data_IF_115974051801
#
_entry.id   IF_115974051801
#
_cell.length_a   1.000
_cell.length_b   1.000
_cell.length_c   1.000
_cell.angle_alpha   90.00
_cell.angle_beta   90.00
_cell.angle_gamma   90.00
#
_symmetry.space_group_name_H-M   'P 1'
#
loop_
_entity.id
_entity.type
_entity.pdbx_description
1 polymer ?
#
# COMPACT_ATOMS: atom_id res chain seq x y z
N UNK A 1 -14.41 17.02 18.34
CA UNK A 1 -12.93 17.05 17.83
C UNK A 1 -11.81 17.28 18.41
N UNK A 2 -11.34 16.69 18.86
CA UNK A 2 -10.16 16.48 20.17
C UNK A 2 -8.51 16.76 18.96
N UNK A 3 -8.81 16.30 17.74
CA UNK A 3 -7.34 17.16 17.09
C UNK A 3 -8.27 17.48 15.70
N UNK A 4 -7.38 18.83 15.57
CA UNK A 4 -7.88 19.70 13.94
C UNK A 4 -7.66 18.53 12.82
N UNK A 5 -6.24 17.55 12.92
CA UNK A 5 -5.74 17.50 11.81
C UNK A 5 -5.03 16.12 12.57
N UNK A 6 -5.51 14.51 11.74
CA UNK A 6 -4.66 13.21 11.92
C UNK A 6 -4.42 13.40 10.68
N UNK A 7 -2.95 12.99 11.10
CA UNK A 7 -1.86 12.47 9.51
C UNK A 7 -1.75 10.56 9.90
N UNK A 8 -1.95 9.90 9.13
CA UNK A 8 -1.85 8.58 8.59
C UNK A 8 -0.56 8.51 8.18
N UNK A 9 0.56 7.33 8.47
CA UNK A 9 1.76 7.51 7.34
C UNK A 9 1.54 6.04 7.48
N UNK A 10 1.35 5.45 6.40
CA UNK A 10 1.73 4.09 6.35
C UNK A 10 3.39 3.39 5.85
N UNK A 11 3.78 3.21 6.15
CA UNK A 11 5.27 2.42 5.56
C UNK A 11 4.85 1.01 5.20
N UNK A 12 4.94 1.28 3.72
CA UNK A 12 4.16 -0.06 2.88
C UNK A 12 5.01 -1.39 3.31
N UNK A 13 4.45 -2.34 4.22
CA UNK A 13 4.49 -3.71 4.16
C UNK A 13 5.39 -4.10 5.35
N UNK A 14 5.68 -3.02 6.21
CA UNK A 14 6.35 -3.07 7.70
C UNK A 14 5.93 -3.64 8.64
N UNK A 15 5.24 -4.99 8.56
CA UNK A 15 4.86 -6.29 9.52
C UNK A 15 5.49 -6.62 10.86
N UNK A 16 4.99 -6.54 11.73
CA UNK A 16 5.42 -7.23 13.03
C UNK A 16 5.32 -8.50 13.70
N UNK A 17 5.51 -9.53 12.85
CA UNK A 17 5.08 -10.84 13.19
C UNK A 17 3.77 -11.50 12.49
N UNK A 18 3.73 -13.00 12.30
CA UNK A 18 2.84 -13.31 11.64
C UNK A 18 1.39 -13.27 12.73
N UNK A 19 0.43 -13.18 11.75
CA UNK A 19 -1.04 -13.17 11.98
C UNK A 19 -1.44 -14.63 12.89
N UNK A 20 -2.38 -14.88 13.53
CA UNK A 20 -2.73 -16.22 13.56
C UNK A 20 -3.17 -17.00 12.79
N UNK A 21 -3.46 -16.78 12.00
CA UNK A 21 -4.02 -17.59 10.35
C UNK A 21 -3.18 -16.96 9.11
N UNK A 22 -1.82 -16.85 9.22
CA UNK A 22 -0.45 -16.60 8.87
C UNK A 22 0.05 -18.39 8.11
N UNK A 23 -1.03 -19.55 8.72
CA UNK A 23 -0.53 -20.89 8.18
C UNK A 23 -1.68 -20.72 7.10
N UNK A 24 -2.50 -20.42 6.77
CA UNK A 24 -3.60 -20.20 5.55
C UNK A 24 -2.61 -19.70 4.44
N UNK A 25 -2.00 -18.86 4.57
CA UNK A 25 -1.59 -18.31 3.55
C UNK A 25 0.02 -18.63 3.49
N UNK A 26 0.50 -19.61 4.23
CA UNK A 26 2.03 -20.51 3.69
C UNK A 26 3.34 -19.01 4.15
N UNK A 27 2.62 -18.23 5.19
CA UNK A 27 3.83 -17.51 6.00
C UNK A 27 3.75 -17.70 7.52
N UNK A 28 3.93 -18.59 7.77
CA UNK A 28 4.51 -19.29 9.22
C UNK A 28 5.76 -18.77 9.45
N UNK A 29 5.91 -18.01 10.94
CA UNK A 29 7.10 -17.51 10.89
C UNK A 29 7.58 -16.23 10.29
N UNK A 30 6.84 -15.52 9.44
CA UNK A 30 6.94 -14.35 9.44
C UNK A 30 6.99 -13.23 9.90
N UNK A 31 8.07 -12.26 9.81
CA UNK A 31 8.22 -10.94 10.70
C UNK A 31 9.10 -10.08 10.09
N UNK A 32 9.02 -9.13 8.87
CA UNK A 32 9.16 -8.31 8.65
C UNK A 32 10.18 -7.93 9.00
N UNK A 33 9.58 -6.67 10.10
CA UNK A 33 10.50 -5.94 10.90
C UNK A 33 11.52 -6.69 11.76
N UNK A 34 11.19 -7.57 12.63
CA UNK A 34 12.18 -8.23 13.34
C UNK A 34 13.43 -9.27 12.15
N UNK A 35 13.30 -9.78 11.40
CA UNK A 35 14.33 -10.37 10.18
C UNK A 35 15.13 -9.31 9.69
N UNK A 36 14.39 -8.23 9.06
CA UNK A 36 15.18 -6.68 8.82
C UNK A 36 16.42 -6.85 10.01
N UNK A 37 15.93 -6.15 11.49
CA UNK A 37 17.00 -6.31 12.52
C UNK A 37 18.00 -7.29 12.57
N UNK A 38 17.69 -8.62 12.16
CA UNK A 38 18.29 -9.62 12.53
C UNK A 38 19.39 -9.48 11.47
N UNK A 39 18.77 -9.42 9.98
CA UNK A 39 19.67 -8.83 8.69
C UNK A 39 20.64 -7.80 8.94
N UNK A 40 20.30 -6.79 9.43
CA UNK A 40 20.71 -5.77 9.11
C UNK A 40 21.86 -5.23 10.39
N UNK A 41 22.98 -5.97 10.91
CA UNK A 41 23.79 -5.52 12.76
C UNK A 41 23.81 -4.17 12.28
N UNK A 42 23.42 -3.43 13.71
CA UNK A 42 23.85 -2.15 13.95
C UNK A 42 22.84 -0.89 13.09
N UNK A 43 21.77 -1.62 12.60
CA UNK A 43 20.17 -0.92 12.51
C UNK A 43 19.79 -0.02 13.70
N UNK A 44 19.65 1.00 13.51
CA UNK A 44 18.84 1.97 14.29
C UNK A 44 17.70 2.82 14.15
N UNK A 45 16.42 2.66 15.20
CA UNK A 45 15.56 3.41 14.48
C UNK A 45 15.23 4.30 16.35
N UNK A 46 16.39 5.03 16.37
CA UNK A 46 16.10 6.18 17.95
C UNK A 46 14.59 6.22 17.83
N UNK A 47 14.02 7.26 17.22
CA UNK A 47 12.83 8.03 17.24
C UNK A 47 11.38 7.03 17.27
N UNK A 48 11.89 5.89 16.31
CA UNK A 48 10.61 4.93 16.21
C UNK A 48 10.54 4.52 17.50
N UNK A 49 11.68 4.03 17.77
CA UNK A 49 12.01 3.43 19.52
C UNK A 49 11.33 4.22 20.76
N UNK A 50 11.85 5.39 20.65
CA UNK A 50 11.49 6.71 21.76
C UNK A 50 9.58 6.42 21.52
N UNK A 51 9.06 6.46 20.34
CA UNK A 51 7.93 6.53 20.05
C UNK A 51 6.95 5.12 20.74
N UNK A 52 7.67 3.67 20.60
CA UNK A 52 7.51 2.58 21.83
C UNK A 52 7.58 1.40 20.69
N UNK A 53 7.91 1.70 19.34
CA UNK A 53 8.51 0.46 18.76
C UNK A 53 8.81 -1.24 19.24
N UNK A 54 9.98 -0.91 20.24
CA UNK A 54 10.46 -1.92 20.39
C UNK A 54 9.82 -2.10 21.69
N UNK A 55 8.71 -1.93 22.30
CA UNK A 55 7.66 -2.40 23.29
C UNK A 55 6.41 -3.32 22.58
N UNK A 56 6.38 -3.29 20.95
CA UNK A 56 5.03 -4.22 20.39
C UNK A 56 6.00 -5.57 20.59
N UNK A 57 6.92 -5.75 20.47
CA UNK A 57 6.96 -6.76 20.09
C UNK A 57 8.14 -7.29 20.23
N UNK A 58 9.06 -8.65 20.90
CA UNK A 58 10.32 -8.61 20.72
C UNK A 58 10.93 -8.47 19.57
N UNK A 59 12.26 -7.84 19.15
CA UNK A 59 12.70 -6.93 18.05
C UNK A 59 14.58 -7.22 18.39
N UNK A 60 14.77 -8.65 17.93
CA UNK A 60 16.04 -9.03 17.95
C UNK A 60 16.64 -8.78 19.57
N UNK A 61 17.99 -8.19 20.24
CA UNK A 61 18.49 -7.38 21.56
C UNK A 61 18.16 -6.23 21.89
N UNK A 62 16.96 -5.52 21.03
CA UNK A 62 16.29 -4.26 21.06
C UNK A 62 15.60 -4.50 22.64
N UNK A 63 15.97 -3.69 23.37
CA UNK A 63 15.44 -3.35 25.04
C UNK A 63 14.14 -2.61 24.84
N UNK A 64 13.37 -2.80 25.38
CA UNK A 64 11.91 -1.96 25.33
C UNK A 64 12.13 -0.35 26.11
N UNK A 65 11.79 0.38 25.43
CA UNK A 65 11.66 1.57 25.71
C UNK A 65 11.32 2.25 27.13
N UNK A 66 11.77 2.47 27.99
CA UNK A 66 11.07 2.55 29.53
C UNK A 66 10.34 3.32 29.73
N UNK A 67 9.93 4.53 29.16
CA UNK A 67 9.41 5.57 29.11
C UNK A 67 9.28 6.29 27.37
N UNK A 68 8.42 5.55 26.97
CA UNK A 68 7.81 5.59 25.63
C UNK A 68 7.48 7.03 25.37
N UNK A 69 7.54 8.28 24.44
CA UNK A 69 6.94 9.44 24.24
C UNK A 69 5.38 8.98 23.46
N UNK A 70 5.03 7.93 23.21
CA UNK A 70 3.73 7.91 22.27
C UNK A 70 3.15 6.82 22.64
N UNK A 71 2.10 6.37 21.87
CA UNK A 71 0.99 5.41 22.06
C UNK A 71 1.34 4.42 21.29
N UNK A 72 1.64 2.91 21.41
CA UNK A 72 2.36 2.04 20.63
C UNK A 72 1.15 0.80 21.08
N UNK A 73 1.14 0.05 20.00
CA UNK A 73 0.47 -1.22 20.11
C UNK A 73 0.43 -1.61 18.24
N UNK A 74 -0.33 -2.74 18.19
CA UNK A 74 -0.51 -3.91 17.18
C UNK A 74 -1.55 -3.67 16.40
N UNK A 75 -2.38 -3.71 15.07
CA UNK A 75 -3.19 -4.27 14.78
C UNK A 75 -3.42 -5.69 13.96
N UNK A 76 -3.75 -6.10 13.83
CA UNK A 76 -4.54 -7.38 13.15
C UNK A 76 -5.17 -7.41 12.02
N UNK A 77 -5.28 -7.72 10.79
CA UNK A 77 -5.77 -7.86 9.56
C UNK A 77 -7.23 -8.95 9.59
N UNK A 78 -8.19 -8.19 9.49
CA UNK A 78 -9.36 -9.05 9.18
C UNK A 78 -10.23 -9.52 7.76
N UNK A 79 -9.62 -8.67 6.50
CA UNK A 79 -9.94 -8.76 5.80
C UNK A 79 -9.03 -9.99 4.93
N UNK A 80 -9.88 -10.53 4.08
CA UNK A 80 -9.15 -11.94 3.42
C UNK A 80 -8.25 -11.38 2.33
N UNK A 81 -6.95 -11.66 2.74
CA UNK A 81 -5.94 -10.78 1.59
C UNK A 81 -4.61 -10.33 2.26
N UNK A 82 -3.56 -9.96 1.84
CA UNK A 82 -2.44 -9.47 2.23
C UNK A 82 -2.08 -8.75 1.24
N UNK A 83 -2.65 -7.94 0.43
CA UNK A 83 -2.42 -7.28 -0.55
C UNK A 83 -2.39 -5.74 0.16
N UNK A 84 -1.46 -4.25 -0.82
CA UNK A 84 -1.48 -3.01 -0.09
C UNK A 84 -2.99 -2.36 -0.45
N UNK A 85 -4.05 -3.10 -1.16
CA UNK A 85 -5.29 -2.42 -1.58
C UNK A 85 -5.61 -2.83 -0.25
N UNK A 86 -6.20 -4.28 -0.27
CA UNK A 86 -6.77 -4.73 0.88
C UNK A 86 -6.64 -4.21 2.31
N UNK A 87 -5.17 -4.26 2.76
CA UNK A 87 -4.27 -3.73 3.82
C UNK A 87 -5.28 -1.89 3.89
N UNK A 88 -5.17 -1.13 2.90
CA UNK A 88 -5.70 0.38 2.90
C UNK A 88 -6.65 0.62 3.34
N UNK A 89 -7.68 -0.42 2.46
CA UNK A 89 -8.75 -0.30 2.54
C UNK A 89 -9.61 -0.70 3.85
N UNK A 90 -9.09 -1.76 4.28
CA UNK A 90 -9.40 -1.75 5.47
C UNK A 90 -9.16 -0.63 7.06
N UNK A 91 -7.59 0.04 6.37
CA UNK A 91 -7.19 0.91 7.05
C UNK A 91 -8.41 2.41 7.00
N UNK A 92 -9.02 2.21 5.51
CA UNK A 92 -10.32 2.95 5.39
C UNK A 92 -11.72 2.41 6.10
N UNK A 93 -12.09 1.73 6.69
CA UNK A 93 -13.04 0.96 7.26
C UNK A 93 -13.78 -0.16 6.72
N UNK A 94 -13.16 -0.61 5.49
CA UNK A 94 -13.56 -1.37 4.60
C UNK A 94 -13.26 -2.79 4.78
N UNK A 95 -14.07 -3.79 5.08
CA UNK A 95 -13.49 -5.24 5.59
C UNK A 95 -13.44 -5.85 3.66
N UNK A 96 -12.73 -6.68 3.56
CA UNK A 96 -12.51 -7.50 2.22
C UNK A 96 -12.99 -8.95 2.50
N UNK A 97 -14.05 -9.30 2.08
CA UNK A 97 -14.67 -11.37 2.60
C UNK A 97 -13.68 -12.21 1.24
N UNK A 98 -13.50 -11.62 0.03
CA UNK A 98 -13.47 -12.36 -0.71
C UNK A 98 -11.96 -11.61 -1.44
N UNK A 99 -10.80 -12.68 -1.29
CA UNK A 99 -9.38 -11.42 -2.08
C UNK A 99 -9.58 -11.56 -3.43
N UNK A 100 -8.48 -10.88 -4.06
CA UNK A 100 -8.18 -11.15 -5.75
C UNK A 100 -8.05 -11.80 -5.86
N UNK A 101 -8.26 -12.46 -6.94
CA UNK A 101 -7.70 -13.41 -7.66
C UNK A 101 -6.43 -13.25 -7.94
N UNK A 102 -5.34 -14.03 -8.39
CA UNK A 102 -4.13 -14.08 -8.83
C UNK A 102 -4.42 -15.58 -9.61
N UNK A 103 -4.02 -15.20 -10.91
CA UNK A 103 -3.39 -16.45 -11.81
C UNK A 103 -2.14 -17.14 -12.47
N UNK A 104 -1.60 -17.83 -11.62
CA UNK A 104 -0.49 -18.26 -12.00
C UNK A 104 0.12 -19.48 -12.85
N UNK A 105 -1.09 -19.50 -14.11
CA UNK A 105 -0.59 -20.19 -15.22
C UNK A 105 -1.44 -18.93 -16.08
N UNK A 106 -1.73 -17.92 -16.03
CA UNK A 106 -2.68 -17.31 -17.02
C UNK A 106 -3.99 -17.05 -16.68
N UNK A 107 -4.80 -16.18 -17.83
CA UNK A 107 -6.04 -15.94 -17.31
C UNK A 107 -6.75 -16.99 -18.18
N UNK A 108 -7.60 -17.08 -17.53
CA UNK A 108 -9.05 -18.18 -18.24
C UNK A 108 -8.78 -17.71 -19.27
N UNK A 109 -9.15 -18.77 -20.71
CA UNK A 109 -9.23 -18.44 -22.06
C UNK A 109 -10.66 -17.78 -22.48
N UNK A 110 -11.74 -17.89 -21.36
CA UNK A 110 -12.85 -17.14 -21.83
C UNK A 110 -12.71 -15.95 -21.40
N UNK A 111 -11.91 -14.82 -20.46
CA UNK A 111 -11.39 -13.67 -20.29
C UNK A 111 -10.59 -13.36 -21.80
N UNK A 112 -9.74 -14.13 -21.94
CA UNK A 112 -8.99 -13.97 -23.18
C UNK A 112 -9.58 -13.64 -24.51
N UNK A 113 -10.51 -14.39 -25.04
CA UNK A 113 -11.44 -14.47 -25.89
C UNK A 113 -12.34 -13.24 -25.89
N UNK A 114 -12.71 -13.04 -24.84
CA UNK A 114 -13.84 -11.88 -24.46
C UNK A 114 -12.88 -10.51 -24.62
N UNK A 115 -11.78 -10.36 -24.39
CA UNK A 115 -10.60 -9.16 -24.24
C UNK A 115 -10.84 -8.88 -26.08
N UNK A 116 -9.68 -10.47 -26.11
CA UNK A 116 -9.63 -10.18 -28.33
C UNK A 116 -11.02 -9.79 -28.96
N UNK A 117 -12.28 -10.34 -28.25
CA UNK A 117 -13.49 -10.19 -29.47
C UNK A 117 -13.56 -8.22 -28.99
N UNK A 118 -13.78 -7.98 -28.49
CA UNK A 118 -14.05 -6.50 -27.84
C UNK A 118 -12.80 -5.72 -28.08
N UNK A 119 -11.86 -6.21 -28.08
CA UNK A 119 -10.54 -4.96 -28.70
C UNK A 119 -10.03 -5.50 -30.09
N UNK A 120 -10.80 -6.03 -30.89
CA UNK A 120 -10.43 -6.68 -32.33
C UNK A 120 -8.92 -6.67 -32.52
N UNK A 121 -8.19 -7.62 -31.68
CA UNK A 121 -6.54 -7.45 -31.90
C UNK A 121 -6.38 -9.38 -31.05
N UNK A 122 -5.30 -10.00 -31.59
CA UNK A 122 -5.10 -11.39 -30.83
C UNK A 122 -4.03 -10.84 -29.44
N UNK A 123 -4.28 -11.87 -28.57
CA UNK A 123 -3.27 -11.75 -27.35
C UNK A 123 -2.03 -12.38 -28.00
N UNK A 124 -1.11 -12.66 -27.31
CA UNK A 124 0.36 -13.32 -26.98
C UNK A 124 0.57 -13.04 -26.03
N UNK A 125 1.32 -14.20 -25.25
CA UNK A 125 1.85 -14.42 -23.82
C UNK A 125 0.79 -15.20 -23.14
N UNK A 126 -0.22 -14.02 -21.96
CA UNK A 126 -1.21 -14.90 -21.08
C UNK A 126 -0.23 -15.64 -20.00
N UNK A 127 1.12 -15.19 -19.62
CA UNK A 127 1.69 -16.37 -18.98
C UNK A 127 1.74 -15.47 -17.32
N UNK A 128 2.69 -15.51 -16.28
CA UNK A 128 2.93 -15.52 -15.59
C UNK A 128 4.82 -14.70 -16.13
N UNK A 129 5.19 -13.68 -15.88
CA UNK A 129 6.37 -12.82 -16.45
C UNK A 129 6.72 -11.53 -15.75
N UNK A 130 7.90 -10.93 -15.61
CA UNK A 130 8.80 -10.11 -15.34
C UNK A 130 8.51 -9.06 -16.59
N UNK A 131 8.03 -7.51 -16.65
CA UNK A 131 8.12 -6.74 -17.56
C UNK A 131 8.96 -6.54 -18.38
N UNK A 132 10.43 -6.54 -17.76
CA UNK A 132 11.22 -7.25 -19.06
C UNK A 132 11.74 -8.21 -19.54
N UNK A 133 11.75 -9.26 -19.07
CA UNK A 133 12.11 -10.58 -19.67
C UNK A 133 10.81 -11.16 -20.97
N UNK A 134 9.10 -10.31 -20.58
CA UNK A 134 8.17 -10.44 -21.54
C UNK A 134 8.58 -9.85 -22.75
N UNK A 135 9.40 -8.63 -22.57
CA UNK A 135 9.25 -7.81 -23.77
C UNK A 135 10.66 -7.93 -24.36
N UNK A 136 11.59 -8.80 -23.84
CA UNK A 136 12.62 -9.06 -24.95
C UNK A 136 12.40 -10.94 -25.45
N UNK A 137 11.08 -11.47 -24.87
CA UNK A 137 10.43 -12.35 -25.69
C UNK A 137 9.91 -12.39 -26.81
N UNK A 138 8.37 -11.29 -26.39
CA UNK A 138 7.44 -11.25 -27.27
C UNK A 138 7.39 -9.62 -28.13
N UNK A 139 8.30 -8.63 -27.75
CA UNK A 139 8.15 -7.39 -28.40
C UNK A 139 8.24 -7.26 -29.95
N UNK A 140 9.43 -8.29 -30.41
CA UNK A 140 9.60 -8.48 -31.70
C UNK A 140 8.35 -9.44 -32.62
N UNK A 141 7.68 -9.89 -31.90
CA UNK A 141 6.43 -10.06 -32.43
C UNK A 141 5.29 -9.46 -32.22
N UNK A 142 5.47 -8.63 -31.00
CA UNK A 142 4.41 -7.63 -30.88
C UNK A 142 3.93 -6.76 -32.07
N UNK A 143 5.15 -6.19 -32.16
CA UNK A 143 5.43 -5.01 -33.78
C UNK A 143 5.34 -5.84 -34.76
N UNK A 144 5.66 -6.98 -35.20
CA UNK A 144 5.27 -7.47 -36.41
C UNK A 144 3.65 -7.92 -36.63
N UNK A 145 2.70 -8.52 -35.74
CA UNK A 145 1.81 -9.03 -35.59
C UNK A 145 0.21 -8.37 -35.02
N UNK A 146 0.91 -6.73 -34.44
CA UNK A 146 -0.04 -5.42 -33.83
C UNK A 146 -0.59 -6.62 -32.77
N UNK A 147 -0.72 -7.63 -32.35
CA UNK A 147 -1.31 -8.41 -31.17
C UNK A 147 -0.99 -7.35 -29.28
N UNK A 148 -1.98 -7.80 -28.81
CA UNK A 148 -1.82 -7.66 -27.32
C UNK A 148 -0.56 -8.30 -26.19
N UNK A 149 0.76 -8.19 -25.87
CA UNK A 149 1.06 -8.62 -24.89
C UNK A 149 0.34 -8.46 -23.61
N UNK A 150 -0.49 -9.64 -23.14
CA UNK A 150 -1.16 -10.05 -22.02
C UNK A 150 -0.24 -11.06 -21.06
N UNK A 151 -0.09 -10.46 -20.37
CA UNK A 151 0.87 -11.02 -19.25
C UNK A 151 0.19 -10.39 -17.55
N UNK A 152 0.94 -11.54 -16.85
CA UNK A 152 0.61 -11.36 -15.35
C UNK A 152 1.38 -10.90 -14.36
N UNK A 153 1.53 -11.41 -12.85
CA UNK A 153 2.96 -11.88 -11.99
C UNK A 153 2.08 -12.44 -10.43
N UNK A 154 2.83 -12.26 -9.43
CA UNK A 154 3.02 -13.22 -8.42
C UNK A 154 1.30 -12.12 -7.36
N UNK A 155 0.91 -10.55 -7.81
CA UNK A 155 0.14 -10.29 -7.88
C UNK A 155 -1.27 -10.34 -8.41
N UNK A 156 -2.54 -9.96 -8.09
CA UNK A 156 -3.47 -9.61 -8.59
C UNK A 156 -3.29 -8.42 -9.46
N UNK A 157 -3.00 -8.94 -10.59
CA UNK A 157 -2.96 -8.01 -11.90
C UNK A 157 -2.47 -8.30 -13.41
N UNK A 158 -3.74 -7.80 -14.46
CA UNK A 158 -3.73 -7.82 -15.77
C UNK A 158 -2.59 -6.83 -16.28
N UNK A 159 -1.73 -6.96 -17.15
CA UNK A 159 -1.12 -5.96 -17.51
C UNK A 159 -0.68 -6.20 -18.92
N UNK A 160 -0.57 -5.42 -19.87
CA UNK A 160 -0.60 -5.26 -21.40
C UNK A 160 -0.03 -4.77 -21.80
N UNK A 161 0.82 -4.96 -22.34
CA UNK A 161 1.60 -4.39 -22.96
C UNK A 161 1.79 -3.73 -24.39
N UNK A 162 2.14 -2.67 -25.58
CA UNK A 162 2.39 -2.74 -26.86
C UNK A 162 2.98 -1.69 -26.79
N UNK A 163 4.18 -1.77 -28.30
CA UNK A 163 4.66 -0.81 -28.95
C UNK A 163 3.87 0.20 -29.14
N UNK A 164 4.44 1.61 -28.56
CA UNK A 164 3.53 2.90 -28.91
C UNK A 164 3.53 3.27 -30.83
N UNK A 165 5.10 2.74 -31.07
CA UNK A 165 4.27 3.20 -32.35
C UNK A 165 3.81 2.27 -33.73
N UNK A 166 3.73 0.96 -32.79
CA UNK A 166 2.30 -0.10 -33.47
C UNK A 166 1.19 0.29 -32.87
N UNK A 167 0.89 0.91 -31.92
CA UNK A 167 -0.01 0.76 -31.26
C UNK A 167 -0.07 2.02 -30.96
N UNK A 168 -1.55 3.21 -30.64
CA UNK A 168 -1.43 4.40 -30.35
C UNK A 168 -1.86 4.23 -28.68
N UNK A 169 -1.05 4.77 -28.36
CA UNK A 169 -1.79 4.81 -26.50
C UNK A 169 -2.93 5.21 -25.90
N UNK A 170 -3.77 5.82 -26.48
CA UNK A 170 -4.93 5.96 -26.71
C UNK A 170 -5.85 4.64 -26.93
N UNK A 171 -5.18 3.95 -27.86
CA UNK A 171 -5.66 2.34 -27.76
C UNK A 171 -5.39 1.53 -27.01
N UNK A 172 -4.12 1.21 -26.89
CA UNK A 172 -3.71 0.71 -25.63
C UNK A 172 -4.54 1.39 -23.90
N UNK A 173 -4.75 2.07 -24.02
CA UNK A 173 -5.40 2.88 -23.04
C UNK A 173 -7.31 2.20 -22.75
N UNK A 174 -7.23 2.19 -23.98
CA UNK A 174 -9.02 1.81 -24.23
C UNK A 174 -9.15 0.30 -24.05
N UNK A 175 -8.13 -0.43 -24.28
CA UNK A 175 -7.98 -2.13 -23.80
C UNK A 175 -7.71 -1.91 -22.74
N UNK A 176 -7.14 -1.72 -21.60
CA UNK A 176 -7.04 -1.33 -20.46
C UNK A 176 -8.56 -1.16 -19.77
N UNK A 177 -8.94 -0.23 -20.42
CA UNK A 177 -10.80 -0.12 -19.78
C UNK A 177 -11.48 -1.21 -19.76
N UNK A 178 -11.49 -1.50 -21.47
CA UNK A 178 -12.23 -3.18 -21.31
C UNK A 178 -11.83 -4.34 -20.75
N UNK A 179 -10.40 -4.54 -20.33
CA UNK A 179 -9.72 -5.49 -19.56
C UNK A 179 -10.56 -5.39 -18.17
N UNK A 180 -10.09 -3.35 -17.62
CA UNK A 180 -11.17 -2.99 -16.19
C UNK A 180 -12.46 -4.13 -15.62
N UNK A 181 -13.18 -3.98 -16.82
CA UNK A 181 -14.82 -3.95 -17.16
C UNK A 181 -14.78 -5.37 -16.96
N UNK A 182 -14.29 -6.30 -17.68
CA UNK A 182 -14.23 -7.55 -18.08
C UNK A 182 -13.77 -8.46 -16.63
N UNK A 183 -12.38 -7.86 -16.07
CA UNK A 183 -12.08 -8.84 -14.56
C UNK A 183 -12.43 -7.74 -13.56
N UNK A 184 -13.72 -7.04 -13.74
CA UNK A 184 -15.08 -7.00 -12.40
C UNK A 184 -15.56 -8.13 -11.98
N UNK A 185 -15.67 -9.16 -12.65
CA UNK A 185 -16.69 -10.41 -12.51
C UNK A 185 -15.88 -10.69 -11.52
N UNK A 186 -16.64 -11.68 -10.86
CA UNK A 186 -15.86 -12.58 -9.31
C UNK A 186 -15.22 -13.39 -9.87
N UNK A 187 -15.39 -14.27 -11.03
CA UNK A 187 -14.82 -15.59 -11.84
C UNK A 187 -13.30 -14.70 -11.95
N UNK A 188 -13.22 -13.50 -12.18
CA UNK A 188 -12.26 -12.68 -13.05
C UNK A 188 -11.26 -11.58 -12.30
N UNK A 189 -11.78 -11.35 -11.24
CA UNK A 189 -11.36 -10.00 -10.34
C UNK A 189 -9.78 -9.78 -10.11
N UNK A 190 -9.57 -9.17 -10.65
CA UNK A 190 -8.03 -8.59 -10.04
C UNK A 190 -8.09 -7.33 -9.39
N UNK A 191 -6.85 -6.97 -8.79
CA UNK A 191 -6.72 -5.66 -8.02
C UNK A 191 -6.85 -4.67 -9.39
N UNK A 192 -5.40 -4.91 -10.25
CA UNK A 192 -5.13 -3.73 -11.43
C UNK A 192 -5.47 -3.85 -12.38
N UNK A 193 -5.45 -3.27 -13.52
CA UNK A 193 -5.05 -3.51 -15.05
C UNK A 193 -4.31 -2.69 -15.10
N UNK A 194 -2.99 -2.86 -15.68
CA UNK A 194 -1.80 -1.90 -15.69
C UNK A 194 -1.48 -1.85 -17.28
N UNK A 195 -1.38 -0.35 -17.84
CA UNK A 195 -1.06 -0.57 -19.73
C UNK A 195 0.75 0.00 -19.40
N UNK A 196 0.90 -0.94 -19.90
CA UNK A 196 2.60 -1.08 -20.13
C UNK A 196 3.35 -0.75 -21.35
N UNK A 197 3.12 0.81 -22.09
CA UNK A 197 4.00 0.86 -23.32
C UNK A 197 5.28 1.22 -22.79
N UNK A 198 5.41 0.39 -24.36
CA UNK A 198 7.42 0.09 -24.31
C UNK A 198 7.87 1.11 -25.72
N UNK A 199 9.07 1.36 -26.13
CA UNK A 199 9.93 1.65 -27.56
C UNK A 199 10.79 1.01 -27.62
N UNK A 200 11.43 1.03 -29.09
CA UNK A 200 12.95 0.69 -29.08
C UNK A 200 12.82 -0.72 -30.28
N UNK A 201 14.03 -1.26 -30.27
CA UNK A 201 13.68 -2.46 -30.97
C UNK A 201 14.35 -3.67 -30.46
N UNK A 202 13.82 -4.59 -31.22
CA UNK A 202 14.53 -5.92 -30.37
C UNK A 202 15.73 -5.89 -30.08
N UNK A 203 16.02 -6.76 -28.73
CA UNK A 203 17.12 -6.38 -27.58
C UNK A 203 17.73 -5.12 -27.25
N UNK A 204 16.77 -4.49 -27.12
CA UNK A 204 17.15 -2.97 -26.84
C UNK A 204 15.34 -2.37 -26.21
N UNK A 205 14.49 -2.91 -26.09
CA UNK A 205 12.94 -2.84 -25.82
C UNK A 205 13.07 -1.83 -24.15
N UNK A 206 12.36 -0.88 -24.23
CA UNK A 206 12.22 0.19 -22.67
C UNK A 206 11.26 0.72 -22.68
N UNK A 207 10.42 0.06 -21.31
CA UNK A 207 9.05 0.81 -20.95
C UNK A 207 9.20 2.04 -20.65
N UNK A 208 8.08 2.68 -21.43
CA UNK A 208 7.85 4.44 -20.92
C UNK A 208 7.07 4.77 -20.40
N UNK A 209 7.56 6.21 -19.87
CA UNK A 209 6.86 7.11 -18.72
C UNK A 209 5.36 6.86 -18.67
N UNK A 210 4.76 6.39 -19.81
CA UNK A 210 3.03 6.29 -19.81
C UNK A 210 2.19 5.19 -19.38
N UNK A 211 3.51 4.88 -18.52
CA UNK A 211 2.21 3.93 -18.09
C UNK A 211 1.21 4.29 -17.33
N UNK A 212 0.38 3.46 -17.12
CA UNK A 212 -0.97 3.83 -16.10
C UNK A 212 -1.88 2.41 -15.96
N UNK A 213 -2.41 2.62 -14.47
CA UNK A 213 -3.07 1.75 -13.65
C UNK A 213 -4.60 2.21 -13.59
N UNK A 214 -5.21 1.36 -14.22
CA UNK A 214 -6.69 0.92 -13.51
C UNK A 214 -6.67 0.18 -12.32
N UNK A 215 -6.63 0.98 -11.28
CA UNK A 215 -7.01 0.07 -10.15
C UNK A 215 -8.89 -0.11 -9.87
N UNK A 216 -8.97 -0.92 -9.25
CA UNK A 216 -10.41 -1.35 -8.61
C UNK A 216 -10.98 -0.64 -7.76
N UNK A 217 -11.79 0.38 -8.06
CA UNK A 217 -12.56 0.96 -6.77
C UNK A 217 -13.08 0.26 -5.51
N UNK A 218 -12.31 0.56 -4.45
CA UNK A 218 -13.37 0.46 -3.66
C UNK A 218 -14.86 -0.21 -3.39
N UNK A 219 -15.21 -1.02 -2.82
CA UNK A 219 -16.60 -1.75 -3.51
C UNK A 219 -17.75 -1.15 -2.23
N UNK A 220 -17.12 0.03 -1.62
CA UNK A 220 -18.40 0.13 -0.72
C UNK A 220 -17.67 1.41 -0.67
N UNK A 221 -18.60 2.46 0.01
CA UNK A 221 -17.83 3.86 0.65
C UNK A 221 -16.99 3.52 2.14
N UNK A 222 -15.37 4.12 1.92
CA UNK A 222 -14.84 4.15 3.21
C UNK A 222 -14.80 5.94 3.82
N UNK A 223 -14.07 5.62 4.81
CA UNK A 223 -14.05 7.08 5.61
C UNK A 223 -13.70 7.98 4.96
N UNK A 224 -13.22 7.60 4.17
CA UNK A 224 -12.72 8.86 3.11
C UNK A 224 -13.79 10.09 2.23
N UNK A 225 -14.85 9.03 2.14
CA UNK A 225 -16.05 9.38 1.42
C UNK A 225 -16.41 9.78 2.67
N UNK A 226 -16.74 9.71 3.54
CA UNK A 226 -17.58 10.10 4.17
C UNK A 226 -17.09 11.67 5.19
N UNK A 227 -15.83 11.79 5.16
CA UNK A 227 -15.14 12.86 5.56
C UNK A 227 -15.56 13.92 4.36
N UNK A 228 -15.17 13.72 3.06
CA UNK A 228 -15.68 13.92 2.23
C UNK A 228 -16.97 14.88 2.51
N UNK A 229 -18.13 13.67 2.48
CA UNK A 229 -19.39 14.31 2.66
C UNK A 229 -19.92 15.01 3.75
N UNK A 230 -19.09 14.82 5.17
CA UNK A 230 -19.09 15.44 6.17
C UNK A 230 -18.38 17.09 5.97
N UNK A 231 -18.09 17.10 4.99
CA UNK A 231 -17.07 18.87 4.97
C UNK A 231 -15.72 18.56 5.87
N UNK A 232 -15.03 17.82 5.58
CA UNK A 232 -13.40 17.44 6.23
C UNK A 232 -12.82 17.08 4.96
N UNK A 233 -11.90 18.16 5.24
CA UNK A 233 -10.71 17.77 3.52
C UNK A 233 -9.60 16.50 3.51
N UNK A 234 -9.91 15.93 2.97
CA UNK A 234 -8.73 15.17 2.78
C UNK A 234 -7.76 15.03 1.79
N UNK A 235 -6.45 14.98 2.18
CA UNK A 235 -4.83 15.26 1.52
C UNK A 235 -4.75 14.09 1.82
N UNK A 236 -4.28 13.20 0.12
CA UNK A 236 -3.47 12.09 -0.26
C UNK A 236 -2.14 12.36 -0.77
N UNK A 237 -0.97 11.61 0.09
CA UNK A 237 0.39 11.93 -0.59
C UNK A 237 0.77 10.02 -1.15
N UNK A 238 1.73 10.29 -2.08
CA UNK A 238 1.77 9.11 -2.14
C UNK A 238 0.78 8.45 -3.48
N UNK A 239 0.70 6.93 -3.00
CA UNK A 239 -0.20 6.24 -3.79
C UNK A 239 -1.51 5.70 -3.39
N UNK A 240 -1.71 6.86 -2.31
CA UNK A 240 -3.12 6.90 -1.24
C UNK A 240 -4.48 6.86 -2.45
N UNK A 241 -4.10 8.04 -2.94
CA UNK A 241 -4.98 8.18 -5.03
C UNK A 241 -5.76 7.43 -5.70
N UNK A 242 -4.38 6.38 -5.64
CA UNK A 242 -4.67 5.75 -7.18
C UNK A 242 -5.39 4.09 -6.22
N UNK A 243 -4.54 3.61 -5.12
CA UNK A 243 -4.96 2.93 -3.94
C UNK A 243 -6.68 3.00 -4.19
N UNK A 244 -7.33 4.23 -3.60
CA UNK A 244 -8.72 4.68 -3.55
C UNK A 244 -9.64 4.60 -4.85
N UNK A 245 -8.53 5.06 -6.00
CA UNK A 245 -9.08 5.85 -7.08
C UNK A 245 -9.82 7.24 -6.95
N UNK A 246 -9.06 7.89 -6.30
CA UNK A 246 -9.54 9.30 -5.90
C UNK A 246 -11.01 8.93 -5.40
N UNK A 247 -11.16 8.01 -5.28
CA UNK A 247 -12.63 8.07 -4.37
C UNK A 247 -12.36 8.83 -2.87
N UNK A 248 -13.53 9.83 -2.35
CA UNK A 248 -13.45 10.56 -0.75
C UNK A 248 -11.98 11.65 -1.07
N UNK A 249 -10.99 11.49 -1.85
CA UNK A 249 -10.01 12.87 -2.07
C UNK A 249 -10.40 13.81 -2.01
N UNK A 250 -9.79 14.84 -1.67
CA UNK A 250 -10.02 16.45 -2.08
C UNK A 250 -8.59 17.00 -2.95
N UNK A 251 -7.63 16.36 -3.03
CA UNK A 251 -6.15 16.85 -3.01
C UNK A 251 -5.13 15.66 -2.94
N UNK A 252 -4.14 15.35 -3.50
CA UNK A 252 -3.28 14.40 -3.80
C UNK A 252 -2.00 15.21 -4.09
N UNK A 253 -1.36 14.34 -4.20
CA UNK A 253 0.01 14.55 -4.41
C UNK A 253 1.01 13.04 -4.66
N UNK A 254 1.23 12.78 -6.08
CA UNK A 254 2.20 11.57 -6.17
C UNK A 254 3.33 11.97 -5.83
N UNK A 255 3.91 10.59 -5.45
CA UNK A 255 5.37 10.65 -4.85
C UNK A 255 6.23 9.86 -5.84
N UNK A 256 7.82 9.63 -5.91
CA UNK A 256 8.47 9.34 -6.59
C UNK A 256 9.11 8.29 -5.91
N UNK A 257 9.49 8.80 -4.70
CA UNK A 257 10.67 7.84 -3.86
C UNK A 257 9.80 8.12 -2.07
N UNK A 258 10.34 7.58 -0.52
CA UNK A 258 9.65 7.47 -0.01
C UNK A 258 10.47 9.11 0.59
N UNK A 259 11.29 9.62 0.49
CA UNK A 259 12.11 10.34 0.83
C UNK A 259 11.38 11.73 -0.22
N UNK A 260 10.73 11.59 -1.42
CA UNK A 260 9.62 12.63 -1.90
C UNK A 260 8.21 12.28 -0.79
N UNK A 261 8.11 11.46 -0.51
CA UNK A 261 6.75 11.66 0.42
C UNK A 261 7.07 12.11 1.66
N UNK A 262 7.76 11.86 2.30
CA UNK A 262 8.36 12.47 3.42
C UNK A 262 8.56 13.95 3.73
N UNK A 263 9.09 14.67 2.27
CA UNK A 263 9.53 15.88 1.97
C UNK A 263 7.80 16.72 1.97
N UNK A 264 6.69 15.45 0.94
CA UNK A 264 5.52 16.34 0.81
C UNK A 264 4.66 16.27 2.08
N UNK A 265 4.93 15.02 2.70
CA UNK A 265 3.92 15.28 4.18
C UNK A 265 4.31 16.10 4.91
N UNK A 266 5.75 16.82 5.31
CA UNK A 266 5.79 17.69 6.03
C UNK A 266 5.45 18.85 5.16
N UNK A 267 5.98 19.05 3.88
CA UNK A 267 5.12 20.29 3.87
C UNK A 267 3.51 21.09 3.47
N UNK A 268 2.53 19.70 3.23
CA UNK A 268 1.07 19.59 3.84
C UNK A 268 1.19 20.00 5.39
N UNK A 269 2.27 19.31 6.47
CA UNK A 269 1.81 19.55 8.01
C UNK A 269 2.28 21.06 8.38
N UNK A 270 2.73 21.95 7.22
CA UNK A 270 2.92 22.89 7.64
C UNK A 270 1.88 24.12 6.79
N UNK A 271 0.82 23.68 5.90
CA UNK A 271 -0.09 24.32 5.76
C UNK A 271 -0.90 24.64 6.74
N UNK A 272 -2.16 25.43 6.64
CA UNK A 272 -2.89 25.68 7.45
C UNK A 272 -4.25 25.27 6.91
N UNK A 273 -4.41 23.81 7.10
CA UNK A 273 -5.75 22.77 7.35
C UNK A 273 -6.33 22.00 8.31
N UNK A 274 -7.16 22.09 7.97
CA UNK A 274 -8.19 21.07 9.50
C UNK A 274 -8.38 19.75 8.28
N UNK A 275 -7.80 18.66 8.72
CA UNK A 275 -8.59 17.31 8.58
C UNK A 275 -7.95 15.99 8.52
N UNK A 276 -8.07 14.96 7.27
CA UNK A 276 -7.48 14.21 7.55
C UNK A 276 -6.17 14.37 6.08
N UNK A 277 -4.86 14.16 6.53
CA UNK A 277 -3.66 13.89 5.80
C UNK A 277 -3.45 12.29 5.40
N UNK A 278 -3.30 11.53 4.62
CA UNK A 278 -2.87 10.03 4.16
C UNK A 278 -1.99 9.91 3.56
N UNK A 279 -0.77 9.63 3.86
CA UNK A 279 0.42 8.97 3.09
C UNK A 279 1.00 7.79 3.29
N UNK A 280 0.78 7.23 1.89
CA UNK A 280 1.80 5.67 1.56
C UNK A 280 3.28 6.25 1.36
N UNK A 281 4.24 5.57 2.14
CA UNK A 281 5.53 5.20 1.58
C UNK A 281 6.24 3.98 1.01
N UNK A 282 5.74 4.15 -0.38
CA UNK A 282 5.93 2.43 -1.24
C UNK A 282 7.64 1.86 -1.32
N UNK A 283 8.30 2.66 -0.98
CA UNK A 283 9.51 1.98 -1.03
C UNK A 283 10.02 0.86 -0.73
N UNK A 284 9.71 0.67 0.65
CA UNK A 284 9.41 -0.49 1.34
C UNK A 284 9.20 -1.75 1.33
N UNK A 285 8.28 -1.34 0.57
CA UNK A 285 7.30 -2.96 -0.70
C UNK A 285 7.88 -3.12 -1.80
N UNK A 286 8.27 -1.90 -2.48
CA UNK A 286 8.31 -2.24 -4.35
C UNK A 286 9.92 -2.23 -4.47
N UNK A 287 10.51 -1.82 -3.50
CA UNK A 287 12.29 -1.65 -3.59
C UNK A 287 12.95 -2.65 -2.91
N UNK A 288 12.60 -3.24 -1.47
CA UNK A 288 13.22 -4.17 -0.90
C UNK A 288 12.49 -5.05 -0.87
N UNK A 289 11.52 -4.99 -0.49
CA UNK A 289 10.36 -6.01 0.59
C UNK A 289 10.21 -7.13 -0.81
N UNK A 290 9.79 -6.87 -2.04
CA UNK A 290 9.84 -7.88 -3.36
C UNK A 290 10.90 -8.20 -3.47
N UNK A 291 11.95 -7.27 -3.72
CA UNK A 291 13.55 -7.52 -4.15
C UNK A 291 14.18 -8.52 -3.09
N UNK A 292 13.84 -8.82 -1.92
CA UNK A 292 14.55 -9.60 -1.12
C UNK A 292 15.88 -8.70 -0.59
N UNK A 293 15.91 -7.78 -0.08
CA UNK A 293 16.32 -6.67 0.03
C UNK A 293 16.66 -6.08 1.39
N UNK A 294 16.73 -7.10 2.59
CA UNK A 294 16.38 -6.54 3.56
C UNK A 294 17.36 -5.62 4.34
N UNK A 295 18.63 -5.40 3.71
CA UNK A 295 19.65 -4.37 4.43
C UNK A 295 19.07 -2.72 3.47
N UNK A 296 18.61 -2.87 2.42
CA UNK A 296 18.10 -1.97 1.79
C UNK A 296 16.71 -1.39 2.55
N UNK A 297 16.25 -2.41 2.81
CA UNK A 297 14.87 -2.17 3.64
C UNK A 297 15.17 -1.11 5.05
N UNK A 298 16.38 -1.67 5.89
CA UNK A 298 16.29 -1.46 6.97
C UNK A 298 17.47 0.18 7.22
N UNK A 299 18.35 0.36 5.62
CA UNK A 299 18.45 1.32 5.66
C UNK A 299 17.42 2.80 5.16
N UNK A 300 16.46 2.17 4.23
CA UNK A 300 15.41 3.04 4.44
C UNK A 300 14.26 2.81 5.42
N UNK A 301 14.41 2.12 6.73
CA UNK A 301 13.86 2.55 7.72
C UNK A 301 14.23 3.61 9.07
N UNK A 302 16.15 3.40 8.53
CA UNK A 302 16.39 4.46 9.55
C UNK A 302 16.20 5.92 8.81
N UNK A 303 16.67 5.71 7.09
CA UNK A 303 16.25 7.21 6.55
C UNK A 303 14.43 7.53 6.99
N UNK A 304 13.51 7.01 7.07
CA UNK A 304 12.25 7.59 7.78
C UNK A 304 12.57 7.74 9.48
N UNK A 305 13.08 6.93 10.30
CA UNK A 305 13.39 7.38 11.71
C UNK A 305 14.37 8.79 11.59
N UNK A 306 15.55 8.85 10.34
CA UNK A 306 15.61 10.15 10.89
C UNK A 306 15.24 11.39 10.53
N UNK A 307 14.02 11.48 9.28
CA UNK A 307 12.89 12.11 9.20
C UNK A 307 11.46 12.62 10.01
N UNK A 308 11.50 11.60 11.12
CA UNK A 308 10.42 11.58 11.88
C UNK A 308 10.68 12.94 12.41
N UNK A 309 11.68 13.60 13.40
CA UNK A 309 11.54 14.70 14.03
C UNK A 309 11.48 15.91 13.31
N UNK A 310 11.41 15.59 12.03
CA UNK A 310 11.01 17.15 11.53
C UNK A 310 10.02 16.51 11.28
N UNK A 311 8.99 15.74 10.93
CA UNK A 311 7.45 15.64 10.65
C UNK A 311 7.10 16.21 11.66
N UNK A 312 7.74 15.54 13.28
CA UNK A 312 7.16 15.94 14.51
C UNK A 312 6.94 17.64 14.45
N UNK A 313 8.57 18.22 14.19
CA UNK A 313 8.40 19.35 14.41
C UNK A 313 7.59 20.30 13.59
N UNK A 314 7.08 20.00 12.22
CA UNK A 314 5.92 20.67 11.70
C UNK A 314 4.85 20.84 11.82
N UNK A 315 4.60 19.78 12.86
CA UNK A 315 3.15 19.21 13.86
C UNK A 315 3.00 20.58 14.29
N UNK A 316 1.23 20.68 14.60
CA UNK A 316 0.71 21.54 15.75
C UNK A 316 0.02 20.90 16.75
N UNK A 317 0.09 21.37 18.15
CA UNK A 317 -0.18 21.13 19.50
C UNK A 317 -1.72 20.29 19.13
N UNK A 318 -2.75 20.73 18.06
CA UNK A 318 -3.73 20.12 17.36
C UNK A 318 -3.98 19.30 17.19
N UNK A 319 -2.31 18.40 16.39
CA UNK A 319 -2.67 17.30 15.64
C UNK A 319 -2.18 16.20 15.92
N UNK A 320 -2.47 15.11 15.26
CA UNK A 320 -2.19 13.46 15.53
C UNK A 320 -1.03 12.67 14.74
N UNK A 321 -0.59 11.99 14.92
CA UNK A 321 -0.19 11.63 14.05
C UNK A 321 -0.15 10.24 14.18
N UNK A 322 -0.51 8.95 13.36
CA UNK A 322 -0.59 7.15 13.25
C UNK A 322 0.41 7.57 12.59
N UNK A 323 1.07 6.10 12.53
CA UNK A 323 2.70 5.37 12.24
C UNK A 323 2.06 4.02 12.14
N UNK A 324 1.66 3.43 10.57
CA UNK A 324 1.09 1.81 10.76
C UNK A 324 1.73 1.19 9.34
N UNK A 325 1.67 0.29 9.48
CA UNK A 325 1.87 -0.51 8.15
C UNK A 325 0.03 -0.87 7.25
N UNK A 326 0.28 -1.53 5.99
CA UNK A 326 -0.83 -2.10 5.39
C UNK A 326 -0.97 -3.82 5.52
N UNK A 327 0.22 -4.10 5.43
CA UNK A 327 0.91 -5.50 5.17
C UNK A 327 1.58 -5.68 5.52
N UNK A 328 2.62 -7.31 6.05
CA UNK A 328 3.76 -7.29 5.91
C UNK A 328 4.55 -8.09 4.57
N UNK A 329 5.48 -7.61 3.89
CA UNK A 329 6.40 -8.37 3.02
C UNK A 329 7.90 -8.80 3.58
N UNK A 330 8.05 -9.48 4.48
CA UNK A 330 9.38 -10.33 4.61
C UNK A 330 10.39 -10.42 3.79
N UNK A 331 11.49 -9.72 3.99
CA UNK A 331 12.55 -9.83 2.51
C UNK A 331 12.91 -11.42 2.57
N UNK A 332 12.92 -12.01 3.89
CA UNK A 332 13.97 -13.20 4.11
C UNK A 332 12.79 -14.81 4.17
N UNK A 333 11.37 -13.95 4.36
CA UNK A 333 10.81 -15.08 4.08
C UNK A 333 10.42 -15.92 2.61
N UNK A 334 9.96 -17.07 2.31
CA UNK A 334 10.06 -17.65 0.83
C UNK A 334 9.00 -16.96 0.29
N UNK A 335 9.67 -17.08 -0.94
CA UNK A 335 8.89 -16.33 -2.14
C UNK A 335 8.92 -15.07 -2.22
N UNK A 336 8.19 -14.42 -3.06
CA UNK A 336 8.33 -12.64 -3.20
C UNK A 336 7.09 -12.03 -2.90
N UNK A 337 6.05 -13.11 -2.27
CA UNK A 337 4.59 -12.58 -2.46
C UNK A 337 4.38 -11.73 -1.00
N UNK A 338 3.79 -10.70 -0.60
CA UNK A 338 3.23 -10.17 1.02
C UNK A 338 3.41 -11.53 2.02
N UNK A 339 3.48 -10.79 3.04
CA UNK A 339 2.81 -12.01 4.26
C UNK A 339 1.77 -11.45 5.29
N UNK A 340 1.13 -12.40 5.68
CA UNK A 340 0.39 -12.19 6.99
C UNK A 340 0.82 -12.07 7.81
N UNK A 341 0.99 -10.45 8.62
CA UNK A 341 1.21 -10.26 9.73
C UNK A 341 0.84 -9.11 10.30
N UNK A 342 0.48 -9.39 11.83
CA UNK A 342 0.37 -7.94 12.48
C UNK A 342 1.24 -6.46 11.67
N UNK A 343 0.90 -5.49 12.16
CA UNK A 343 1.38 -4.49 11.60
C UNK A 343 1.37 -3.45 12.86
N UNK A 344 2.80 -2.88 12.91
CA UNK A 344 2.77 -1.60 14.27
C UNK A 344 1.48 -0.51 13.91
N UNK A 345 1.41 0.24 15.00
CA UNK A 345 0.71 1.49 15.59
C UNK A 345 1.40 1.80 16.42
N UNK A 346 1.91 3.07 16.16
CA UNK A 346 2.35 4.28 16.59
C UNK A 346 1.55 5.34 16.98
N UNK A 347 1.38 5.77 17.96
CA UNK A 347 0.45 7.35 17.79
C UNK A 347 1.45 8.58 18.87
N UNK A 348 1.10 9.95 18.19
CA UNK A 348 2.17 10.95 18.71
C UNK A 348 1.06 12.31 18.55
N UNK A 349 1.40 13.06 20.02
CA UNK A 349 0.75 14.08 19.42
C UNK A 349 1.49 15.25 20.48
N UNK A 350 2.12 16.31 19.77
CA UNK A 350 2.40 17.19 20.83
C UNK A 350 2.02 17.55 22.27
N UNK A 351 0.34 17.27 22.43
CA UNK A 351 -0.11 17.87 23.33
C UNK A 351 -0.67 16.52 24.03
N UNK A 352 0.19 15.12 23.83
CA UNK A 352 0.03 14.39 24.64
C UNK A 352 0.88 14.29 26.38
N UNK A 353 -0.01 14.29 27.29
CA UNK A 353 0.68 14.23 28.64
C UNK A 353 0.95 12.76 29.05
N UNK A 354 0.42 11.85 28.21
CA UNK A 354 0.18 10.64 28.46
C UNK A 354 1.30 10.03 27.36
N UNK A 355 1.86 8.65 27.98
CA UNK A 355 1.78 7.67 26.87
C UNK A 355 1.93 6.65 26.97
N UNK A 356 2.08 5.00 26.40
CA UNK A 356 2.18 3.83 26.72
C UNK A 356 1.17 2.72 25.90
N UNK A 357 1.00 1.59 26.00
CA UNK A 357 1.01 1.07 25.41
C UNK A 357 -1.08 0.75 25.16
N UNK A 358 -1.13 0.59 23.71
CA UNK A 358 -2.61 0.55 23.64
C UNK A 358 -2.89 -1.03 23.79
N UNK A 359 -4.36 -1.49 23.77
CA UNK A 359 -4.16 -3.07 23.87
C UNK A 359 -4.02 -3.52 22.33
N UNK A 360 -3.55 -4.83 21.74
CA UNK A 360 -3.54 -5.22 20.47
C UNK A 360 -5.15 -5.25 19.90
N UNK A 361 -5.09 -4.50 18.62
CA UNK A 361 -6.43 -4.22 17.69
C UNK A 361 -6.43 -5.05 17.27
N UNK A 362 -7.89 -5.84 16.71
CA UNK A 362 -8.32 -7.04 16.12
C UNK A 362 -8.94 -6.42 14.81
N UNK A 363 -8.43 -5.29 14.39
CA UNK A 363 -8.60 -4.90 13.04
C UNK A 363 -7.87 -3.15 12.75
N UNK A 364 -7.57 -3.04 11.64
CA UNK A 364 -6.96 -2.32 10.74
C UNK A 364 -7.90 -1.12 10.97
N UNK A 365 -9.31 -1.12 10.82
CA UNK A 365 -10.55 -0.60 10.29
C UNK A 365 -10.59 0.41 11.88
N UNK A 366 -10.08 0.34 13.12
CA UNK A 366 -10.00 0.96 14.33
C UNK A 366 -9.34 2.63 14.14
N UNK A 367 -8.27 2.17 12.55
CA UNK A 367 -7.88 3.57 11.98
C UNK A 367 -8.91 4.41 11.88
N UNK A 368 -9.91 4.06 10.78
CA UNK A 368 -10.61 4.41 10.23
C UNK A 368 -12.02 5.23 11.40
N UNK A 369 -12.55 4.04 12.52
CA UNK A 369 -13.42 4.43 13.61
C UNK A 369 -12.14 5.48 14.15
N UNK A 370 -11.46 5.49 14.37
CA UNK A 370 -10.79 7.04 15.19
C UNK A 370 -10.79 7.98 14.73
N UNK A 371 -10.78 8.32 13.07
CA UNK A 371 -11.05 9.37 12.49
C UNK A 371 -12.07 9.77 12.42
N UNK A 372 -13.34 9.04 12.16
CA UNK A 372 -14.51 9.34 11.62
C UNK A 372 -15.34 10.10 13.10
N UNK A 373 -14.56 9.46 14.29
CA UNK A 373 -14.57 9.89 15.48
C UNK A 373 -14.27 11.18 15.98
N UNK A 374 -13.29 11.13 15.75
CA UNK A 374 -12.48 12.58 16.21
C UNK A 374 -13.33 13.97 15.20
N UNK A 375 -13.43 13.42 14.05
CA UNK A 375 -14.19 14.71 13.21
C UNK A 375 -15.53 15.00 13.31
N UNK A 376 -16.37 13.75 14.61
CA UNK A 376 -17.94 13.74 14.71
C UNK A 376 -18.81 13.03 13.39
N UNK A 377 -18.27 12.36 12.34
CA UNK A 377 -18.58 11.68 11.50
C UNK A 377 -18.92 10.48 11.99
N UNK A 378 -20.48 10.38 11.12
CA UNK A 378 -21.32 8.73 11.49
C UNK A 378 -20.45 7.92 10.35
N UNK A 379 -19.96 7.30 10.70
CA UNK A 379 -19.73 6.18 9.62
C UNK A 379 -19.46 4.82 10.27
N UNK A 380 -20.09 4.16 10.38
CA UNK A 380 -20.28 2.40 10.45
C UNK A 380 -19.01 1.35 9.77
N UNK A 381 -18.43 1.19 10.89
CA UNK A 381 -16.99 -0.14 9.94
C UNK A 381 -17.07 -0.62 11.40
N UNK A 382 -16.53 -1.96 11.28
CA UNK A 382 -16.20 -3.10 12.12
C UNK A 382 -15.40 -2.47 13.23
N UNK A 383 -14.53 -1.50 13.19
CA UNK A 383 -13.64 -0.95 13.98
C UNK A 383 -13.95 -0.37 15.08
N UNK A 384 -12.84 -0.16 16.13
CA UNK A 384 -13.69 0.89 17.28
C UNK A 384 -12.52 1.55 17.46
N UNK A 385 -13.22 2.65 17.62
CA UNK A 385 -12.05 4.21 17.87
C UNK A 385 -11.40 3.42 19.15
N UNK A 386 -10.00 4.21 19.23
CA UNK A 386 -8.96 4.32 20.26
C UNK A 386 -9.06 5.66 20.74
N UNK A 387 -9.95 7.13 20.17
CA UNK A 387 -9.54 8.34 20.44
C UNK A 387 -9.54 8.51 21.59
N UNK A 388 -10.68 8.19 22.40
CA UNK A 388 -10.48 8.53 24.05
C UNK A 388 -9.26 7.45 24.97
N UNK A 389 -8.25 7.01 24.62
CA UNK A 389 -7.70 6.93 25.17
C UNK A 389 -6.39 7.42 25.06
N UNK A 390 -5.89 8.20 23.49
CA UNK A 390 -4.89 9.07 23.75
C UNK A 390 -5.29 10.26 24.66
N UNK A 391 -4.22 10.75 25.58
CA UNK A 391 -4.54 11.72 26.45
C UNK A 391 -3.37 12.77 26.48
#
# INVERSE_FOLDING_TARGET
MAYKRITVIVLDSVGIGELSDAGQYGDLGAHTLGHIIERSPGLELPNMRKLGLGNIAPLGEWQPEAAPSGYYGKMAEVSVGKDTMTGHWELAGLRIDKPFRTFPDGFPVALIRQFEDETGRSVIGNKPASGTEILDELGAEQMRSGAWIVYTSADSVFQLAAHEDVIPLEELYNACRVARRLTMKDEFSVGRVIARPYLGEPGAFKRTSNRHDYAVKPPYPTVLNALKAGGVEVVSVGKINDIFSGEGIARTTSTKSNAHGIEVTIRELQRDFGGFLFTNLVDFDSLYGHRRDPEGYGRALEEFDRSLPDIMAAMKEDDLLLITADHGNDPVHAGTDHTREYVPLLAWSPSFAEAGRLEDRATFADVAATVADNFGIDFKTHGSSFLALLK
#
